data_IF_233949170114
#
_entry.id   IF_233949170114
#
_cell.length_a   1.000
_cell.length_b   1.000
_cell.length_c   1.000
_cell.angle_alpha   90.00
_cell.angle_beta   90.00
_cell.angle_gamma   90.00
#
_symmetry.space_group_name_H-M   'P 1'
#
loop_
_entity.id
_entity.type
_entity.pdbx_description
1 polymer ?
#
# COMPACT_ATOMS: atom_id res chain seq x y z
N UNK A 1 -28.78 13.29 28.65
CA UNK A 1 -28.33 14.26 28.05
C UNK A 1 -26.97 13.43 27.19
N UNK A 2 -26.88 12.74 26.39
CA UNK A 2 -27.78 12.05 24.62
C UNK A 2 -28.23 11.14 24.75
N UNK A 3 -29.50 10.22 24.79
CA UNK A 3 -29.94 9.35 24.96
C UNK A 3 -30.02 8.26 23.40
N UNK A 4 -28.60 7.44 23.79
CA UNK A 4 -28.12 6.81 22.20
C UNK A 4 -27.73 7.69 20.49
N UNK A 5 -27.65 8.82 21.05
CA UNK A 5 -27.55 9.82 19.70
C UNK A 5 -26.08 10.20 19.98
N UNK A 6 -25.59 10.35 18.59
CA UNK A 6 -23.97 10.77 18.87
C UNK A 6 -24.05 11.97 18.15
N UNK A 7 -23.20 12.81 18.94
CA UNK A 7 -23.21 14.08 19.03
C UNK A 7 -21.86 14.40 18.14
N UNK A 8 -21.83 15.72 17.30
CA UNK A 8 -20.76 16.48 16.46
C UNK A 8 -20.58 17.48 17.33
N UNK A 9 -19.23 18.06 17.87
CA UNK A 9 -18.95 19.13 18.20
C UNK A 9 -18.09 19.73 17.39
N UNK A 10 -18.05 21.38 16.43
CA UNK A 10 -17.70 21.89 15.93
C UNK A 10 -17.41 23.60 15.59
N UNK A 11 -16.42 23.70 15.72
CA UNK A 11 -16.24 25.67 15.36
C UNK A 11 -16.34 25.77 14.15
N UNK A 12 -16.77 25.03 13.06
CA UNK A 12 -17.13 25.19 11.72
C UNK A 12 -18.50 25.56 11.84
N UNK A 13 -19.22 26.81 12.62
CA UNK A 13 -20.41 27.23 12.37
C UNK A 13 -20.87 27.95 11.00
N UNK A 14 -20.05 28.05 10.26
CA UNK A 14 -20.74 28.71 8.90
C UNK A 14 -21.04 27.57 7.57
N UNK A 15 -20.25 26.47 7.98
CA UNK A 15 -20.27 25.54 7.00
C UNK A 15 -21.75 24.23 7.12
N UNK A 16 -21.84 23.68 5.90
CA UNK A 16 -23.38 22.97 6.08
C UNK A 16 -23.32 21.72 6.92
N UNK A 17 -24.10 21.47 7.54
CA UNK A 17 -24.35 20.40 8.43
C UNK A 17 -23.61 18.99 7.62
N UNK A 18 -24.21 18.72 7.14
CA UNK A 18 -24.16 17.70 5.78
C UNK A 18 -22.40 17.31 5.83
N UNK A 19 -21.68 18.57 5.06
CA UNK A 19 -20.33 18.28 4.76
C UNK A 19 -19.50 18.23 6.37
N UNK A 20 -20.21 19.27 7.47
CA UNK A 20 -19.77 18.36 9.16
C UNK A 20 -19.46 16.52 9.33
N UNK A 21 -20.95 16.39 9.07
CA UNK A 21 -21.10 14.88 9.56
C UNK A 21 -20.68 14.39 8.32
N UNK A 22 -20.08 14.22 7.05
CA UNK A 22 -19.20 13.78 6.17
C UNK A 22 -17.54 13.59 6.49
N UNK A 23 -17.52 14.68 7.61
CA UNK A 23 -15.87 14.75 7.64
C UNK A 23 -16.20 13.89 9.03
N UNK A 24 -17.05 14.41 9.47
CA UNK A 24 -17.31 13.28 10.87
C UNK A 24 -16.98 11.85 10.87
N UNK A 25 -17.53 11.58 10.00
CA UNK A 25 -17.86 10.31 9.27
C UNK A 25 -16.70 9.35 8.57
N UNK A 26 -15.86 10.40 7.58
CA UNK A 26 -14.82 10.02 7.71
C UNK A 26 -13.41 9.55 8.60
N UNK A 27 -13.64 9.64 9.95
CA UNK A 27 -12.97 9.29 11.59
C UNK A 27 -12.28 7.41 11.43
N UNK A 28 -13.23 7.09 10.42
CA UNK A 28 -12.58 5.45 10.14
C UNK A 28 -11.40 5.16 9.55
N UNK A 29 -11.35 6.02 8.67
CA UNK A 29 -10.15 6.34 7.47
C UNK A 29 -8.75 6.02 8.32
N UNK A 30 -8.74 6.94 9.57
CA UNK A 30 -7.85 7.04 10.62
C UNK A 30 -7.35 5.77 11.42
N UNK A 31 -8.66 5.51 11.62
CA UNK A 31 -8.93 4.29 12.61
C UNK A 31 -7.78 2.89 11.74
N UNK A 32 -8.62 2.72 10.86
CA UNK A 32 -7.73 1.95 9.60
C UNK A 32 -6.51 1.84 9.13
N UNK A 33 -6.25 3.20 9.16
CA UNK A 33 -4.36 3.36 8.70
C UNK A 33 -3.86 2.82 10.16
N UNK A 34 -4.25 3.34 11.11
CA UNK A 34 -3.48 2.84 12.46
C UNK A 34 -3.95 1.09 12.92
N UNK A 35 -4.98 0.34 12.27
CA UNK A 35 -4.76 -0.89 11.98
C UNK A 35 -4.15 -1.34 11.48
N UNK A 36 -3.96 -1.09 9.99
CA UNK A 36 -2.90 -1.62 9.60
C UNK A 36 -1.24 -1.46 9.76
N UNK A 37 -1.26 -0.07 10.38
CA UNK A 37 0.07 -0.05 10.67
C UNK A 37 -0.01 -1.18 11.72
N UNK A 38 -0.45 -1.26 12.64
CA UNK A 38 -0.41 -2.05 13.93
C UNK A 38 -0.04 -3.65 13.36
N UNK A 39 -0.99 -3.92 12.43
CA UNK A 39 -0.99 -5.59 11.96
C UNK A 39 -0.16 -6.24 10.88
N UNK A 40 -0.51 -5.40 9.95
CA UNK A 40 0.22 -5.32 8.61
C UNK A 40 1.86 -4.97 8.06
N UNK A 41 2.01 -3.95 9.05
CA UNK A 41 3.35 -3.16 9.10
C UNK A 41 3.97 -3.36 10.23
N UNK A 42 3.78 -4.80 11.09
CA UNK A 42 3.94 -4.59 12.60
C UNK A 42 5.07 -3.57 13.53
N UNK A 43 4.59 -2.45 13.34
CA UNK A 43 4.02 -1.25 14.10
C UNK A 43 4.42 -1.70 15.75
N UNK A 44 3.80 -2.98 15.78
CA UNK A 44 3.90 -3.07 17.23
C UNK A 44 4.58 -5.11 16.96
N UNK A 45 4.68 -5.58 17.87
CA UNK A 45 5.52 -5.20 19.19
C UNK A 45 6.48 -5.01 18.76
N UNK A 46 7.45 -3.61 19.56
CA UNK A 46 8.84 -2.94 19.66
C UNK A 46 9.53 -3.42 20.34
N UNK A 47 10.16 -4.75 19.88
CA UNK A 47 11.32 -4.99 20.89
C UNK A 47 12.73 -3.74 21.01
N UNK A 48 12.46 -2.63 21.04
CA UNK A 48 13.44 -1.77 20.98
C UNK A 48 13.57 -0.83 22.51
N UNK A 49 14.33 -0.37 23.04
CA UNK A 49 14.35 0.34 24.08
C UNK A 49 15.20 2.00 23.93
N UNK A 50 15.52 2.15 23.13
CA UNK A 50 16.45 3.67 22.62
C UNK A 50 15.45 4.28 21.72
N UNK A 51 15.08 5.02 22.23
CA UNK A 51 14.40 6.48 21.70
C UNK A 51 14.28 6.62 20.52
N UNK A 52 15.61 6.62 19.59
CA UNK A 52 15.82 7.29 18.51
C UNK A 52 15.26 5.98 17.80
N UNK A 53 15.75 4.65 17.70
CA UNK A 53 14.90 2.99 17.42
C UNK A 53 13.95 3.16 17.05
N UNK A 54 13.07 3.09 18.31
CA UNK A 54 11.73 3.40 18.51
C UNK A 54 10.89 4.23 17.49
N UNK A 55 11.87 5.24 17.50
CA UNK A 55 11.02 6.81 16.29
C UNK A 55 11.63 6.05 14.63
N UNK A 56 12.99 5.64 14.60
CA UNK A 56 12.81 5.11 13.35
C UNK A 56 12.23 4.35 12.78
N UNK A 57 11.84 3.22 13.91
CA UNK A 57 10.88 2.45 13.41
C UNK A 57 9.32 2.56 13.04
N UNK A 58 8.67 3.45 13.70
CA UNK A 58 7.67 4.27 13.09
C UNK A 58 7.45 4.86 12.28
N UNK A 59 8.00 5.81 11.83
CA UNK A 59 8.81 6.39 10.82
C UNK A 59 8.52 5.49 9.85
N UNK A 60 9.25 4.49 9.41
CA UNK A 60 9.38 3.28 8.50
C UNK A 60 8.07 3.08 8.47
N UNK A 61 6.91 2.35 9.23
CA UNK A 61 5.86 1.77 9.58
C UNK A 61 4.91 2.66 8.91
N UNK A 62 5.00 4.10 8.83
CA UNK A 62 3.90 5.44 8.66
C UNK A 62 4.80 5.31 7.16
N UNK A 63 6.24 5.79 6.72
CA UNK A 63 6.37 5.37 5.24
C UNK A 63 5.72 4.70 4.47
N UNK A 64 5.78 2.92 4.78
CA UNK A 64 5.27 2.34 4.02
C UNK A 64 3.90 2.30 4.41
N UNK A 65 3.37 3.00 5.37
CA UNK A 65 1.82 2.94 4.95
C UNK A 65 1.11 3.96 3.37
N UNK A 66 2.16 5.34 3.54
CA UNK A 66 1.56 6.49 2.91
C UNK A 66 1.73 5.50 1.26
N UNK A 67 2.93 4.57 1.39
CA UNK A 67 3.01 3.94 -0.38
C UNK A 67 2.00 3.11 -0.59
N UNK A 68 1.67 2.41 0.74
CA UNK A 68 0.40 1.38 0.47
C UNK A 68 -0.74 2.01 0.00
N UNK A 69 -1.07 3.26 0.94
CA UNK A 69 -2.39 4.28 0.17
C UNK A 69 -2.24 4.77 -1.09
N UNK A 70 -1.60 4.92 -1.69
CA UNK A 70 -1.12 5.77 -3.27
C UNK A 70 -1.26 3.77 -4.14
N UNK A 71 -0.34 3.37 -3.53
CA UNK A 71 -1.26 2.00 -4.38
C UNK A 71 -2.52 1.62 -4.32
N UNK A 72 -2.94 1.39 -3.07
CA UNK A 72 -4.92 0.99 -2.48
C UNK A 72 -5.37 1.94 -3.16
N UNK A 73 -5.20 3.30 -3.35
CA UNK A 73 -6.47 4.27 -4.38
C UNK A 73 -5.60 3.98 -5.93
N UNK A 74 -4.92 3.70 -6.47
CA UNK A 74 -4.60 3.43 -7.71
C UNK A 74 -4.97 2.31 -8.20
N UNK A 75 -5.16 1.25 -7.19
CA UNK A 75 -6.06 0.01 -7.54
C UNK A 75 -7.62 0.21 -7.05
N UNK A 76 -7.88 1.16 -7.06
CA UNK A 76 -9.34 1.58 -6.93
C UNK A 76 -10.04 1.32 -5.18
N UNK A 77 -9.15 0.77 -4.80
CA UNK A 77 -9.89 0.02 -3.29
C UNK A 77 -10.60 -1.45 -3.91
N UNK A 78 -9.77 -2.38 -4.85
CA UNK A 78 -10.44 -3.40 -5.08
C UNK A 78 -9.99 -4.72 -4.37
N UNK A 79 -8.74 -4.34 -3.86
CA UNK A 79 -8.35 -4.90 -2.90
C UNK A 79 -7.99 -5.04 -1.57
N UNK A 80 -7.65 -5.59 -0.69
CA UNK A 80 -7.23 -5.36 0.71
C UNK A 80 -5.38 -5.09 0.73
N UNK A 81 -5.49 -4.68 2.16
CA UNK A 81 -3.72 -4.83 2.13
C UNK A 81 -3.10 -5.76 2.55
N UNK A 82 -3.63 -6.85 2.95
CA UNK A 82 -2.78 -8.34 3.47
C UNK A 82 -3.15 -8.85 1.91
N UNK A 83 -4.02 -8.73 1.23
CA UNK A 83 -3.72 -9.44 -0.54
C UNK A 83 -2.89 -8.73 -1.19
N UNK A 84 -3.01 -7.32 -0.89
CA UNK A 84 -1.54 -7.26 -1.83
C UNK A 84 -0.31 -6.98 -1.28
N UNK A 85 -0.14 -6.81 -0.44
CA UNK A 85 1.30 -7.83 0.64
C UNK A 85 2.13 -8.97 0.03
N UNK A 86 0.76 -9.49 0.58
CA UNK A 86 0.87 -11.05 0.58
C UNK A 86 1.30 -11.42 -0.86
N UNK A 87 0.77 -10.91 -1.58
CA UNK A 87 0.94 -10.91 -3.72
C UNK A 87 1.98 -10.35 -3.95
N UNK A 88 2.84 -9.43 -3.07
CA UNK A 88 3.69 -8.34 -3.94
C UNK A 88 4.91 -9.12 -3.31
N UNK A 89 4.82 -9.99 -1.75
CA UNK A 89 6.01 -10.93 -1.23
C UNK A 89 6.28 -12.10 -1.99
N UNK A 90 5.17 -13.17 -2.93
CA UNK A 90 5.45 -13.53 -3.46
C UNK A 90 5.81 -13.30 -5.24
N UNK A 91 6.01 -12.30 -5.80
CA UNK A 91 6.30 -12.27 -6.97
C UNK A 91 8.21 -11.94 -6.91
N UNK A 92 8.68 -13.58 -7.23
CA UNK A 92 9.87 -13.60 -7.41
C UNK A 92 10.17 -14.05 -8.73
N UNK A 93 12.12 -13.95 -9.19
CA UNK A 93 12.25 -14.14 -10.50
C UNK A 93 13.49 -15.20 -10.25
N UNK A 94 13.38 -16.23 -10.88
CA UNK A 94 14.87 -17.42 -10.94
C UNK A 94 15.79 -16.46 -12.15
N UNK A 95 17.40 -15.79 -11.79
CA UNK A 95 18.16 -15.91 -12.44
C UNK A 95 18.44 -17.85 -13.40
N UNK A 96 18.31 -17.04 -14.67
CA UNK A 96 19.12 -18.42 -15.60
C UNK A 96 20.79 -17.58 -16.16
N UNK A 97 21.54 -18.08 -15.33
CA UNK A 97 23.00 -18.17 -15.52
C UNK A 97 23.14 -16.86 -16.35
N UNK A 98 23.00 -15.62 -16.24
CA UNK A 98 22.88 -14.53 -17.06
C UNK A 98 22.55 -14.08 -18.04
N UNK A 99 21.66 -14.95 -18.41
CA UNK A 99 20.71 -14.88 -19.63
C UNK A 99 19.71 -13.76 -19.57
N UNK A 100 18.53 -14.46 -18.40
CA UNK A 100 17.57 -13.86 -17.80
C UNK A 100 16.76 -13.98 -17.05
N UNK A 101 15.82 -13.91 -16.75
CA UNK A 101 14.67 -14.09 -15.26
C UNK A 101 13.64 -15.04 -15.91
N UNK A 102 13.60 -16.08 -15.20
CA UNK A 102 11.97 -16.46 -15.33
C UNK A 102 11.18 -16.20 -14.09
N UNK A 103 9.68 -15.65 -14.04
CA UNK A 103 8.91 -15.59 -13.33
C UNK A 103 8.28 -16.53 -12.59
N UNK A 104 8.63 -16.92 -10.93
CA UNK A 104 8.39 -17.77 -9.78
C UNK A 104 6.61 -17.37 -9.56
N UNK A 105 5.76 -16.97 -10.11
CA UNK A 105 4.68 -16.34 -9.64
C UNK A 105 3.89 -16.48 -10.51
N UNK A 106 2.03 -16.91 -10.04
CA UNK A 106 1.36 -16.84 -11.32
C UNK A 106 0.18 -15.67 -11.48
N UNK A 107 -0.07 -15.51 -12.58
CA UNK A 107 -1.15 -14.52 -13.13
C UNK A 107 -2.21 -14.82 -12.55
N UNK A 108 -2.99 -13.29 -11.53
CA UNK A 108 -4.41 -13.27 -11.51
C UNK A 108 -4.60 -12.15 -11.95
N UNK A 109 -5.83 -11.39 -11.24
CA UNK A 109 -6.37 -10.37 -11.05
C UNK A 109 -5.73 -9.30 -10.38
N UNK A 110 -4.81 -9.49 -9.34
CA UNK A 110 -4.66 -8.51 -8.63
C UNK A 110 -2.88 -8.51 -9.33
N UNK A 111 -2.25 -8.80 -10.19
CA UNK A 111 -0.95 -9.14 -10.64
C UNK A 111 -1.54 -8.27 -12.60
N UNK A 112 -2.76 -8.38 -13.36
CA UNK A 112 -3.15 -7.59 -14.25
C UNK A 112 -3.63 -6.42 -13.89
N UNK A 113 -4.07 -5.76 -12.32
CA UNK A 113 -4.43 -4.58 -12.15
C UNK A 113 -2.73 -3.72 -11.89
N UNK A 114 -1.83 -4.56 -11.40
CA UNK A 114 -0.57 -4.56 -11.01
C UNK A 114 -0.10 -4.05 -12.09
N UNK A 115 -0.16 -5.14 -13.28
CA UNK A 115 0.48 -4.31 -14.51
C UNK A 115 -0.02 -3.43 -15.43
N UNK A 116 -1.19 -3.16 -15.75
CA UNK A 116 -1.86 -2.10 -16.19
C UNK A 116 -1.20 -0.91 -15.39
N UNK A 117 -1.49 -0.36 -13.90
CA UNK A 117 -1.26 0.45 -13.41
C UNK A 117 0.92 1.19 -13.78
N UNK A 118 1.16 -0.16 -13.35
CA UNK A 118 2.59 0.59 -13.79
C UNK A 118 3.11 0.51 -15.03
N UNK A 119 2.29 0.10 -16.28
CA UNK A 119 2.83 0.37 -17.77
C UNK A 119 3.42 -0.94 -18.18
N UNK A 120 4.01 -1.70 -17.23
CA UNK A 120 4.78 -3.17 -17.98
C UNK A 120 4.38 -4.63 -17.00
N UNK A 121 4.35 -5.36 -18.08
CA UNK A 121 4.19 -7.03 -17.83
C UNK A 121 5.64 -7.30 -17.33
N UNK A 122 5.68 -8.41 -16.65
CA UNK A 122 6.56 -9.27 -15.79
C UNK A 122 6.38 -10.52 -15.53
N UNK A 123 5.54 -11.12 -16.14
CA UNK A 123 4.59 -12.42 -16.02
C UNK A 123 4.96 -13.37 -17.39
N UNK A 124 6.16 -12.51 -18.49
CA UNK A 124 6.74 -13.66 -19.43
C UNK A 124 7.13 -14.86 -19.22
N UNK A 125 7.05 -16.01 -19.50
CA UNK A 125 7.64 -17.14 -19.38
C UNK A 125 9.15 -17.31 -19.57
N UNK A 126 9.79 -16.57 -19.75
CA UNK A 126 11.09 -15.41 -19.81
C UNK A 126 11.72 -14.38 -20.54
N UNK A 127 12.07 -13.67 -18.95
CA UNK A 127 12.36 -12.17 -19.39
C UNK A 127 14.21 -12.36 -19.53
N UNK A 128 14.38 -11.84 -20.76
CA UNK A 128 15.73 -11.41 -21.34
C UNK A 128 16.16 -10.53 -20.38
N UNK A 129 17.84 -10.40 -20.05
CA UNK A 129 18.25 -9.53 -19.23
C UNK A 129 18.25 -7.48 -19.77
N UNK A 130 17.92 -7.33 -21.17
CA UNK A 130 17.94 -6.66 -22.33
C UNK A 130 16.51 -6.04 -22.04
N UNK A 131 15.28 -6.96 -21.67
CA UNK A 131 13.88 -6.57 -21.58
C UNK A 131 13.56 -6.52 -20.15
N UNK A 132 14.70 -7.01 -19.20
CA UNK A 132 14.51 -6.52 -17.85
C UNK A 132 14.99 -5.29 -17.49
N UNK A 133 16.12 -4.88 -18.24
CA UNK A 133 16.53 -3.58 -17.98
C UNK A 133 15.72 -2.30 -18.82
N UNK A 134 14.83 -2.70 -19.52
CA UNK A 134 13.64 -1.74 -20.26
C UNK A 134 12.50 -1.62 -19.31
N UNK A 135 11.78 -2.95 -18.37
CA UNK A 135 11.39 -2.67 -17.51
C UNK A 135 11.60 -2.01 -16.21
N UNK A 136 13.12 -1.91 -15.89
CA UNK A 136 13.72 -0.80 -15.06
C UNK A 136 13.65 0.33 -15.28
N UNK A 137 13.65 0.72 -16.66
CA UNK A 137 14.14 1.80 -17.06
C UNK A 137 12.60 2.68 -17.07
N UNK A 138 11.69 1.79 -17.37
CA UNK A 138 10.24 2.27 -16.96
C UNK A 138 10.24 2.88 -16.01
N UNK A 139 10.12 2.10 -14.91
CA UNK A 139 9.84 1.77 -13.32
C UNK A 139 10.37 2.99 -12.70
N UNK A 140 11.81 3.57 -13.02
CA UNK A 140 12.13 4.50 -12.68
C UNK A 140 11.75 5.78 -13.43
N UNK A 141 10.98 5.90 -14.14
CA UNK A 141 10.46 7.51 -15.39
C UNK A 141 11.71 7.65 -16.06
N UNK A 142 13.03 6.98 -16.43
CA UNK A 142 13.66 7.15 -17.53
C UNK A 142 13.65 7.32 -18.63
N UNK A 143 12.21 6.97 -19.76
CA UNK A 143 12.30 6.64 -20.67
C UNK A 143 12.95 7.67 -21.70
#
# INVERSE_FOLDING_TARGET
LYDGMYAVTTDLLDDDVKDILKVSEGRWEIEECFRIMKTDFEARPVFLQDDIRIKAHFLICFLSLVIYRYLERALKYAFTCEVILDKLKTINFADIQEQGFIPLYTRDKLTDALHEICGFDTDFKFITKSHMKKIQKKSKGRE
#
